data_IF_056596365579
#
_entry.id   IF_056596365579
#
_cell.length_a   1.000
_cell.length_b   1.000
_cell.length_c   1.000
_cell.angle_alpha   90.00
_cell.angle_beta   90.00
_cell.angle_gamma   90.00
#
_symmetry.space_group_name_H-M   'P 1'
#
loop_
_entity.id
_entity.type
_entity.pdbx_description
1 polymer ?
#
# COMPACT_ATOMS: atom_id res chain seq x y z
N UNK A 1 23.11 11.26 -16.63
CA UNK A 1 22.57 11.01 -15.29
C UNK A 1 22.28 9.97 -15.18
N UNK A 2 22.78 9.19 -14.06
CA UNK A 2 22.67 7.70 -13.81
C UNK A 2 21.22 7.88 -13.45
N UNK A 3 20.29 6.69 -14.12
CA UNK A 3 18.97 6.17 -13.38
C UNK A 3 19.14 5.15 -12.47
N UNK A 4 20.39 5.45 -11.39
CA UNK A 4 20.87 4.79 -10.21
C UNK A 4 19.30 4.24 -9.48
N UNK A 5 18.49 2.83 -8.84
CA UNK A 5 17.99 2.91 -8.23
C UNK A 5 18.03 3.09 -6.93
N UNK A 6 17.28 4.36 -5.89
CA UNK A 6 17.49 4.61 -4.63
C UNK A 6 18.18 3.35 -3.69
N UNK A 7 18.74 3.50 -2.86
CA UNK A 7 19.21 2.48 -1.86
C UNK A 7 17.98 2.03 -0.48
N UNK A 8 16.72 3.07 -0.70
CA UNK A 8 16.01 2.29 0.13
C UNK A 8 14.75 1.20 -1.36
N UNK A 9 15.39 1.55 -2.32
CA UNK A 9 14.34 0.43 -3.15
C UNK A 9 15.34 -1.07 -3.17
N UNK A 10 16.60 -0.54 -3.35
CA UNK A 10 17.08 -1.60 -3.28
C UNK A 10 16.80 -3.13 -2.13
N UNK A 11 17.17 -2.00 -0.99
CA UNK A 11 17.11 -3.13 -0.02
C UNK A 11 15.42 -3.61 0.31
N UNK A 12 14.30 -2.74 -0.02
CA UNK A 12 12.93 -3.36 0.04
C UNK A 12 12.81 -4.43 -1.36
N UNK A 13 13.68 -4.46 -2.10
CA UNK A 13 13.11 -5.57 -3.19
C UNK A 13 13.75 -6.99 -2.23
N UNK A 14 15.02 -6.85 -1.88
CA UNK A 14 15.80 -7.86 -1.06
C UNK A 14 15.22 -8.66 0.33
N UNK A 15 14.14 -7.50 1.02
CA UNK A 15 13.05 -8.05 2.01
C UNK A 15 11.90 -8.70 1.18
N UNK A 16 11.74 -7.95 0.50
CA UNK A 16 10.33 -8.67 0.18
C UNK A 16 10.44 -10.01 -1.29
N UNK A 17 11.65 -9.96 -2.34
CA UNK A 17 12.04 -10.89 -3.03
C UNK A 17 12.70 -11.95 -2.68
N UNK A 18 13.40 -11.52 -2.05
CA UNK A 18 14.91 -12.11 -1.36
C UNK A 18 16.46 -11.56 -2.29
N UNK A 19 17.63 -11.86 -2.09
CA UNK A 19 18.39 -10.85 -2.90
C UNK A 19 18.76 -11.66 -4.21
N UNK A 20 18.53 -12.58 -4.28
CA UNK A 20 18.79 -13.14 -5.61
C UNK A 20 17.88 -12.85 -6.77
N UNK A 21 16.41 -12.73 -6.57
CA UNK A 21 15.37 -11.95 -7.57
C UNK A 21 15.27 -10.18 -7.62
N UNK A 22 15.70 -10.10 -6.75
CA UNK A 22 16.19 -8.34 -6.59
C UNK A 22 17.08 -8.32 -7.42
N UNK A 23 18.37 -8.46 -6.82
CA UNK A 23 19.70 -8.83 -8.15
C UNK A 23 19.51 -8.67 -9.48
N UNK A 24 18.66 -9.44 -9.69
CA UNK A 24 18.51 -10.15 -11.45
C UNK A 24 17.47 -8.72 -12.30
N UNK A 25 16.35 -8.79 -10.89
CA UNK A 25 15.66 -7.48 -11.96
C UNK A 25 16.34 -6.05 -11.86
N UNK A 26 16.97 -6.09 -10.62
CA UNK A 26 18.08 -4.89 -10.50
C UNK A 26 18.87 -4.62 -11.72
N UNK A 27 19.13 -6.04 -12.43
CA UNK A 27 20.56 -6.07 -13.15
C UNK A 27 19.36 -5.22 -14.55
N UNK A 28 18.63 -5.67 -15.08
CA UNK A 28 17.91 -5.34 -15.94
C UNK A 28 17.22 -4.37 -15.94
N UNK A 29 17.16 -3.54 -14.47
CA UNK A 29 16.88 -2.21 -14.97
C UNK A 29 17.22 -1.26 -15.62
N UNK A 30 18.17 -0.78 -16.41
CA UNK A 30 18.93 0.07 -16.84
C UNK A 30 18.04 -0.02 -18.06
N UNK A 31 18.05 -1.01 -18.80
CA UNK A 31 17.21 -1.47 -20.08
C UNK A 31 16.17 -1.25 -19.96
N UNK A 32 15.34 -2.04 -19.11
CA UNK A 32 13.84 -1.80 -18.90
C UNK A 32 13.36 -0.60 -18.71
N UNK A 33 14.10 0.47 -18.33
CA UNK A 33 14.10 2.10 -18.41
C UNK A 33 14.36 2.88 -19.43
N UNK A 34 15.57 2.63 -20.04
CA UNK A 34 15.41 2.97 -21.68
C UNK A 34 13.89 2.53 -22.75
N UNK A 35 13.55 0.92 -22.74
CA UNK A 35 12.50 0.63 -22.83
C UNK A 35 11.66 1.12 -22.50
N UNK A 36 11.18 1.29 -21.66
CA UNK A 36 9.74 2.26 -20.93
C UNK A 36 9.72 3.96 -21.36
N UNK A 37 10.58 4.17 -21.18
CA UNK A 37 10.69 6.06 -21.83
C UNK A 37 10.87 6.01 -23.33
N UNK A 38 11.60 4.96 -23.95
CA UNK A 38 11.02 5.00 -25.30
C UNK A 38 9.75 4.63 -25.91
N UNK A 39 8.98 3.69 -25.32
CA UNK A 39 7.61 2.88 -25.58
C UNK A 39 6.39 4.11 -24.88
N UNK A 40 6.93 5.04 -24.24
CA UNK A 40 5.77 5.93 -23.66
C UNK A 40 5.99 7.24 -24.13
N UNK A 41 7.33 7.53 -25.41
CA UNK A 41 7.59 8.67 -25.75
C UNK A 41 8.12 10.22 -24.70
N UNK A 42 8.57 9.79 -23.83
CA UNK A 42 8.89 10.54 -22.60
C UNK A 42 10.62 10.97 -22.60
N UNK A 43 10.86 11.82 -21.78
CA UNK A 43 11.92 12.20 -21.63
C UNK A 43 12.36 12.04 -19.94
N UNK A 44 13.33 11.69 -19.44
CA UNK A 44 13.98 11.38 -18.01
C UNK A 44 14.30 12.78 -17.61
N UNK A 45 13.82 13.65 -16.64
CA UNK A 45 14.17 14.45 -15.96
C UNK A 45 15.01 14.08 -14.30
N UNK A 46 14.87 13.14 -13.37
CA UNK A 46 15.52 12.82 -12.58
C UNK A 46 14.44 11.61 -12.30
N UNK A 47 15.36 10.54 -11.18
CA UNK A 47 14.67 9.40 -10.41
C UNK A 47 14.30 10.48 -8.99
N UNK A 48 13.34 9.94 -8.58
CA UNK A 48 12.17 10.43 -7.54
C UNK A 48 13.37 9.80 -6.08
N UNK A 49 13.86 10.22 -5.52
CA UNK A 49 14.02 10.17 -4.15
C UNK A 49 13.57 11.07 -2.97
N UNK A 50 13.11 10.07 -2.08
CA UNK A 50 13.79 8.57 -1.67
C UNK A 50 13.19 7.67 -2.09
N UNK A 51 11.95 7.98 -3.01
CA UNK A 51 11.92 7.01 -3.88
C UNK A 51 10.67 5.92 -3.44
N UNK A 52 10.01 5.11 -4.09
CA UNK A 52 9.25 3.92 -3.55
C UNK A 52 9.82 2.84 -2.57
N UNK A 53 9.32 1.81 -2.43
CA UNK A 53 10.19 0.70 -1.79
C UNK A 53 9.71 -0.34 -2.80
N UNK A 54 8.47 -0.14 -4.20
CA UNK A 54 8.54 -1.64 -4.85
C UNK A 54 8.36 -1.12 -6.58
N UNK A 55 9.08 -0.33 -6.36
CA UNK A 55 9.05 0.19 -7.80
C UNK A 55 10.35 1.58 -7.76
N UNK A 56 10.87 1.25 -8.73
CA UNK A 56 11.30 2.37 -9.54
C UNK A 56 10.52 4.04 -9.61
N UNK A 57 10.54 4.57 -9.84
CA UNK A 57 10.02 6.18 -9.99
C UNK A 57 10.65 7.50 -10.81
N UNK A 58 10.13 7.45 -11.30
CA UNK A 58 11.45 8.61 -12.77
C UNK A 58 10.30 9.32 -12.89
N UNK A 59 10.89 10.83 -12.31
CA UNK A 59 10.13 12.12 -12.74
C UNK A 59 10.82 12.62 -14.51
N UNK A 60 9.21 12.48 -15.39
CA UNK A 60 9.06 12.12 -16.72
C UNK A 60 8.65 13.41 -17.13
N UNK A 61 9.07 13.80 -18.61
CA UNK A 61 8.33 14.79 -19.46
C UNK A 61 8.08 14.26 -20.39
N UNK A 62 6.70 14.40 -20.87
CA UNK A 62 5.93 14.21 -22.30
C UNK A 62 6.44 14.89 -23.81
N UNK A 63 6.51 14.50 -24.65
CA UNK A 63 6.53 15.61 -25.96
C UNK A 63 5.82 16.78 -25.78
N UNK A 64 4.47 16.81 -25.33
CA UNK A 64 3.59 18.05 -25.07
C UNK A 64 4.08 19.39 -23.81
N UNK A 65 5.50 18.70 -22.92
CA UNK A 65 5.86 19.28 -22.08
C UNK A 65 5.12 19.04 -20.88
N UNK A 66 4.06 18.05 -20.60
CA UNK A 66 3.50 17.69 -19.37
C UNK A 66 4.27 16.62 -18.80
N UNK A 67 4.61 17.47 -17.31
CA UNK A 67 4.71 16.10 -16.22
C UNK A 67 4.53 14.96 -16.14
N UNK A 68 5.13 14.17 -15.48
CA UNK A 68 4.79 12.40 -15.59
C UNK A 68 5.40 11.92 -14.49
N UNK A 69 5.08 10.54 -14.16
CA UNK A 69 6.20 9.78 -13.01
C UNK A 69 6.06 8.39 -14.05
N UNK A 70 7.00 8.15 -14.62
CA UNK A 70 6.93 6.53 -15.11
C UNK A 70 7.60 5.59 -13.76
N UNK A 71 6.42 4.97 -13.53
CA UNK A 71 6.66 3.89 -12.32
C UNK A 71 7.41 2.47 -13.23
N UNK A 72 8.39 1.87 -13.14
CA UNK A 72 8.58 0.44 -13.15
C UNK A 72 8.80 -0.54 -12.04
N UNK A 73 7.84 -1.53 -11.95
CA UNK A 73 7.92 -2.57 -10.60
C UNK A 73 8.18 -3.61 -11.39
N UNK A 74 8.92 -4.70 -10.67
CA UNK A 74 8.87 -6.10 -10.84
C UNK A 74 7.77 -6.89 -11.17
N UNK A 75 7.82 -8.37 -11.65
CA UNK A 75 6.63 -9.24 -11.97
C UNK A 75 5.64 -8.98 -10.68
N UNK A 76 6.71 -9.54 -9.72
CA UNK A 76 5.66 -9.48 -8.32
C UNK A 76 5.11 -8.77 -7.60
N UNK A 77 5.52 -7.62 -8.34
CA UNK A 77 4.22 -6.24 -7.55
C UNK A 77 3.29 -6.00 -8.29
N UNK A 78 2.98 -6.94 -9.18
CA UNK A 78 1.93 -7.17 -10.14
C UNK A 78 1.42 -5.67 -10.71
N UNK A 79 2.39 -5.31 -11.74
CA UNK A 79 1.91 -3.50 -12.38
C UNK A 79 0.52 -3.86 -12.79
N UNK A 80 0.43 -4.92 -13.69
CA UNK A 80 -0.76 -4.97 -14.27
C UNK A 80 -2.20 -5.07 -13.77
N UNK A 81 -2.42 -5.52 -12.40
CA UNK A 81 -3.17 -5.38 -11.60
C UNK A 81 -3.17 -3.88 -10.90
N UNK A 82 -2.21 -2.54 -10.62
CA UNK A 82 -2.09 -1.29 -10.57
C UNK A 82 -2.80 -1.14 -11.47
N UNK A 83 -2.47 -0.74 -13.04
CA UNK A 83 -3.03 -0.51 -13.72
C UNK A 83 -4.00 -0.83 -14.13
N UNK A 84 -4.97 -1.69 -14.11
CA UNK A 84 -6.12 -2.00 -14.21
C UNK A 84 -7.26 -1.35 -13.19
N UNK A 85 -6.69 -1.38 -11.77
CA UNK A 85 -7.55 -0.38 -10.94
C UNK A 85 -7.26 0.95 -11.33
N UNK A 86 -6.58 1.52 -11.84
CA UNK A 86 -5.78 2.80 -11.62
C UNK A 86 -6.79 3.40 -13.01
N UNK A 87 -6.73 2.28 -13.78
CA UNK A 87 -7.89 2.62 -14.91
C UNK A 87 -9.59 2.52 -14.69
N UNK A 88 -9.81 1.53 -13.89
CA UNK A 88 -11.25 1.59 -13.38
C UNK A 88 -11.28 2.63 -12.07
N UNK A 89 -10.85 3.31 -11.39
CA UNK A 89 -10.72 4.32 -10.76
C UNK A 89 -10.89 5.78 -11.91
N UNK A 90 -10.24 5.57 -12.98
CA UNK A 90 -10.37 6.70 -13.76
C UNK A 90 -9.95 7.82 -13.16
N UNK A 91 -8.60 7.85 -12.28
CA UNK A 91 -9.15 9.40 -11.49
C UNK A 91 -9.57 9.81 -10.53
N UNK A 92 -10.89 8.97 -9.92
CA UNK A 92 -11.16 9.38 -9.17
C UNK A 92 -10.76 9.13 -7.54
N UNK A 93 -10.32 9.97 -6.59
CA UNK A 93 -9.63 9.47 -6.14
C UNK A 93 -8.42 8.94 -6.13
N UNK A 94 -7.93 8.73 -6.57
CA UNK A 94 -6.26 7.88 -7.01
C UNK A 94 -5.36 9.26 -8.21
N UNK A 95 -4.22 8.56 -8.47
CA UNK A 95 -3.55 9.04 -9.33
C UNK A 95 -4.20 9.01 -10.75
N UNK A 96 -4.01 9.61 -11.90
CA UNK A 96 -4.61 9.31 -12.97
C UNK A 96 -3.23 8.24 -13.57
N UNK A 97 -3.88 7.59 -14.59
CA UNK A 97 -3.17 6.45 -15.71
C UNK A 97 -3.34 7.65 -16.76
N UNK A 98 -1.85 8.16 -17.53
CA UNK A 98 -1.67 9.05 -18.83
C UNK A 98 -1.29 7.88 -19.33
N UNK A 99 -1.40 6.95 -20.00
CA UNK A 99 -0.87 5.91 -21.08
C UNK A 99 -1.21 4.80 -20.36
N UNK A 100 -3.02 4.04 -20.70
CA UNK A 100 -2.86 2.68 -20.49
C UNK A 100 -1.73 1.85 -20.73
N UNK A 101 -1.72 0.70 -19.96
CA UNK A 101 -0.37 -0.08 -20.26
C UNK A 101 -0.73 -1.09 -21.35
N UNK A 102 -0.17 -0.83 -22.38
CA UNK A 102 -0.06 -1.48 -23.90
C UNK A 102 0.37 -3.07 -23.18
N UNK A 103 -0.33 -3.47 -24.20
CA UNK A 103 0.20 -5.06 -24.51
C UNK A 103 1.74 -5.39 -24.95
N UNK A 104 2.02 -4.15 -25.99
CA UNK A 104 3.40 -4.48 -26.19
C UNK A 104 4.64 -2.90 -25.00
N UNK A 105 3.36 -2.79 -23.85
CA UNK A 105 4.75 -1.80 -22.95
C UNK A 105 5.89 -2.67 -22.50
N UNK A 106 6.81 -2.40 -22.08
CA UNK A 106 7.91 -3.83 -22.19
C UNK A 106 7.70 -3.44 -20.44
N UNK A 107 7.23 -4.87 -19.99
CA UNK A 107 7.20 -5.35 -18.11
C UNK A 107 6.87 -4.59 -16.76
N UNK A 108 6.21 -3.82 -17.59
CA UNK A 108 4.89 -3.34 -16.15
C UNK A 108 5.06 -1.67 -16.11
N UNK A 109 5.74 -1.15 -17.30
CA UNK A 109 5.42 -0.02 -16.61
C UNK A 109 4.24 1.26 -17.20
N UNK A 110 4.22 1.85 -15.68
CA UNK A 110 2.93 2.47 -15.90
C UNK A 110 3.13 4.02 -16.08
N UNK A 111 2.93 5.05 -17.02
CA UNK A 111 2.85 6.01 -16.97
C UNK A 111 1.73 6.96 -16.17
N UNK A 112 2.39 7.72 -15.44
CA UNK A 112 0.91 8.22 -14.29
C UNK A 112 0.92 9.49 -13.89
N UNK A 113 -0.25 10.42 -13.83
CA UNK A 113 0.23 11.72 -13.22
C UNK A 113 0.84 12.28 -12.37
N UNK A 114 1.72 13.24 -11.91
CA UNK A 114 2.46 13.94 -11.38
C UNK A 114 2.20 14.68 -10.44
N UNK A 115 1.95 13.91 -8.96
CA UNK A 115 1.55 14.57 -7.73
C UNK A 115 2.68 15.71 -7.33
N UNK A 116 2.50 16.40 -6.57
CA UNK A 116 3.32 16.78 -5.50
C UNK A 116 4.07 15.97 -4.35
N UNK A 117 4.75 14.89 -4.88
CA UNK A 117 5.64 13.41 -4.05
C UNK A 117 6.13 13.87 -2.17
N UNK A 118 6.44 15.50 -2.13
CA UNK A 118 7.03 16.05 -0.89
C UNK A 118 5.80 16.37 0.28
N UNK A 119 4.63 16.22 -1.14
CA UNK A 119 3.52 17.22 0.11
C UNK A 119 2.75 15.64 0.22
N UNK A 120 2.65 15.17 1.30
CA UNK A 120 1.46 14.06 1.82
C UNK A 120 0.53 14.46 2.95
N UNK A 121 -0.47 13.96 3.37
CA UNK A 121 -1.32 13.90 4.21
C UNK A 121 -0.77 13.90 5.71
N UNK A 122 0.62 13.04 5.24
CA UNK A 122 1.46 13.40 6.65
C UNK A 122 2.15 14.38 7.56
N UNK A 123 2.00 15.49 6.32
CA UNK A 123 2.31 16.88 6.88
C UNK A 123 1.11 17.71 7.02
N UNK A 124 0.31 17.14 7.85
CA UNK A 124 -0.99 17.87 8.26
C UNK A 124 -0.95 17.30 9.59
N UNK A 125 -1.65 18.14 10.48
CA UNK A 125 -2.05 17.85 12.07
C UNK A 125 -2.95 16.70 11.49
N UNK A 126 -2.98 15.65 12.86
CA UNK A 126 -3.56 14.33 12.44
C UNK A 126 -4.97 14.00 12.28
N UNK A 127 -5.73 15.22 13.05
CA UNK A 127 -6.90 14.91 12.71
C UNK A 127 -7.64 15.61 11.60
N UNK A 128 -6.85 16.30 11.00
CA UNK A 128 -7.24 17.31 9.50
C UNK A 128 -6.97 16.08 8.34
N UNK A 129 -5.34 15.16 8.71
CA UNK A 129 -5.10 13.87 8.05
C UNK A 129 -5.91 12.90 8.06
N UNK A 130 -6.73 12.44 8.87
CA UNK A 130 -8.10 11.11 8.90
C UNK A 130 -8.66 11.78 8.48
N UNK A 131 -9.31 13.35 8.66
CA UNK A 131 -10.79 14.00 7.90
C UNK A 131 -10.40 13.30 5.97
N UNK A 132 -9.28 14.20 5.90
CA UNK A 132 -8.99 14.27 4.27
C UNK A 132 -8.40 12.28 3.74
N UNK A 133 -7.90 11.46 4.85
CA UNK A 133 -7.80 10.32 4.57
C UNK A 133 -9.53 9.44 3.94
N UNK A 134 -9.96 9.69 5.08
CA UNK A 134 -11.29 9.10 4.78
C UNK A 134 -11.99 9.96 3.83
N UNK A 135 -11.97 10.89 3.23
CA UNK A 135 -12.62 11.37 2.45
C UNK A 135 -11.84 10.86 0.88
N UNK A 136 -11.20 10.84 1.00
CA UNK A 136 -10.39 10.40 0.23
C UNK A 136 -10.41 8.83 -0.42
N UNK A 137 -10.39 7.97 0.66
CA UNK A 137 -10.77 6.06 0.45
C UNK A 137 -11.87 6.21 0.14
N UNK A 138 -13.16 6.88 0.80
CA UNK A 138 -14.54 6.61 0.49
C UNK A 138 -14.58 6.81 -1.49
N UNK A 139 -13.75 7.35 -2.34
CA UNK A 139 -13.81 7.52 -3.57
C UNK A 139 -13.58 6.29 -4.07
N UNK A 140 -12.70 5.22 -3.43
CA UNK A 140 -11.92 4.45 -4.30
C UNK A 140 -13.06 3.02 -3.63
N UNK A 141 -13.92 3.00 -3.29
CA UNK A 141 -14.97 1.95 -2.87
C UNK A 141 -15.67 1.89 -3.87
N UNK A 142 -15.71 1.41 -4.71
CA UNK A 142 -16.83 1.07 -5.81
C UNK A 142 -16.72 -0.65 -6.43
N UNK A 143 -17.79 -0.68 -6.96
CA UNK A 143 -17.99 -2.27 -7.28
C UNK A 143 -16.54 -2.86 -8.31
N UNK A 144 -16.05 -3.86 -8.10
CA UNK A 144 -14.66 -4.08 -9.06
C UNK A 144 -15.42 -4.26 -10.56
N UNK A 145 -14.30 -4.26 -11.40
CA UNK A 145 -14.60 -4.91 -12.79
C UNK A 145 -15.40 -5.70 -13.24
N UNK A 146 -16.49 -5.72 -14.55
CA UNK A 146 -16.83 -7.61 -14.24
C UNK A 146 -15.44 -8.44 -14.96
N UNK A 147 -15.50 -9.64 -14.57
CA UNK A 147 -14.34 -10.29 -15.15
C UNK A 147 -13.23 -9.98 -14.51
N UNK A 148 -12.79 -9.48 -13.53
CA UNK A 148 -11.54 -8.84 -12.67
C UNK A 148 -10.59 -9.84 -12.22
N UNK A 149 -9.16 -10.03 -12.16
CA UNK A 149 -8.35 -10.81 -11.57
C UNK A 149 -8.04 -10.47 -10.48
N UNK A 150 -8.60 -9.73 -9.88
CA UNK A 150 -8.09 -9.29 -8.53
C UNK A 150 -8.23 -10.20 -7.53
N UNK A 151 -7.07 -10.51 -7.09
CA UNK A 151 -7.33 -11.16 -5.72
C UNK A 151 -7.85 -11.31 -4.22
N UNK A 152 -8.71 -12.09 -3.75
CA UNK A 152 -9.72 -11.16 -2.99
C UNK A 152 -8.77 -11.12 -1.19
N UNK A 153 -9.47 -10.52 -0.31
CA UNK A 153 -9.30 -10.02 1.21
C UNK A 153 -8.97 -11.38 1.95
N UNK A 154 -9.73 -12.41 1.61
CA UNK A 154 -10.13 -13.95 1.70
C UNK A 154 -8.77 -15.07 1.48
N UNK A 155 -7.91 -14.74 0.10
CA UNK A 155 -7.05 -15.15 -0.78
C UNK A 155 -5.90 -14.49 -0.21
N UNK A 156 -5.55 -13.12 0.41
CA UNK A 156 -4.61 -12.59 0.51
C UNK A 156 -4.08 -12.73 2.04
N UNK A 157 -4.91 -12.98 3.15
CA UNK A 157 -5.02 -13.04 4.16
C UNK A 157 -4.46 -14.62 4.66
N UNK A 158 -5.28 -15.62 3.55
CA UNK A 158 -5.29 -16.97 3.87
C UNK A 158 -3.44 -17.10 3.49
N UNK A 159 -3.09 -16.68 2.29
CA UNK A 159 -1.73 -16.87 2.05
C UNK A 159 -0.41 -15.95 3.34
N UNK A 160 -1.02 -15.07 3.83
CA UNK A 160 -0.03 -13.96 4.91
C UNK A 160 -0.50 -15.30 6.57
N UNK A 161 -1.60 -16.39 6.46
CA UNK A 161 -1.57 -16.69 7.60
C UNK A 161 -0.47 -17.60 7.85
N UNK A 162 0.26 -18.39 6.95
CA UNK A 162 0.69 -19.84 7.09
C UNK A 162 2.18 -18.88 7.65
N UNK A 163 3.02 -17.72 7.00
CA UNK A 163 4.48 -16.92 7.69
C UNK A 163 4.13 -16.42 9.33
N UNK A 164 2.34 -16.01 9.63
CA UNK A 164 2.44 -15.76 10.89
C UNK A 164 2.12 -16.47 12.00
N UNK A 165 1.72 -18.18 11.87
CA UNK A 165 2.04 -19.52 12.13
C UNK A 165 3.68 -19.40 12.47
N UNK A 166 4.48 -19.40 11.58
CA UNK A 166 5.56 -19.78 11.73
C UNK A 166 6.65 -18.62 11.99
N UNK A 167 6.24 -17.77 12.71
CA UNK A 167 6.59 -17.07 13.63
C UNK A 167 6.11 -16.88 15.07
N UNK A 168 5.16 -17.44 15.09
CA UNK A 168 4.94 -18.04 16.54
C UNK A 168 5.81 -19.04 16.57
N UNK A 169 6.02 -19.86 15.67
CA UNK A 169 6.60 -21.43 16.51
C UNK A 169 7.92 -21.36 16.48
N UNK A 170 8.46 -20.04 15.96
CA UNK A 170 10.14 -19.77 16.17
C UNK A 170 10.17 -18.82 17.66
N UNK A 171 8.84 -17.98 17.99
CA UNK A 171 9.50 -16.91 18.92
C UNK A 171 7.83 -17.42 19.92
N UNK A 172 7.54 -18.12 20.65
CA UNK A 172 6.51 -18.61 21.66
C UNK A 172 5.67 -17.49 22.40
N UNK A 173 6.74 -16.40 22.55
CA UNK A 173 5.97 -14.94 22.93
C UNK A 173 4.71 -14.09 22.25
N UNK A 174 5.03 -14.65 20.73
CA UNK A 174 4.18 -14.02 19.70
C UNK A 174 2.69 -14.90 19.80
N UNK A 175 2.54 -15.90 20.20
CA UNK A 175 1.40 -17.11 20.05
C UNK A 175 0.35 -16.33 20.30
N UNK A 176 -0.25 -16.10 21.82
CA UNK A 176 -1.56 -15.14 21.61
C UNK A 176 -2.05 -14.08 21.07
N UNK A 177 -0.95 -13.21 20.81
CA UNK A 177 -1.14 -12.08 19.29
C UNK A 177 -1.64 -12.56 18.11
N UNK A 178 -0.86 -14.10 17.53
CA UNK A 178 -0.67 -14.68 16.86
C UNK A 178 -2.38 -15.29 16.33
N UNK A 179 -2.72 -16.22 17.49
CA UNK A 179 -3.70 -16.70 17.76
C UNK A 179 -4.70 -15.95 17.31
N UNK A 180 -5.01 -14.58 18.46
CA UNK A 180 -5.96 -13.31 18.39
C UNK A 180 -6.36 -13.14 16.73
N UNK A 181 -4.99 -12.87 16.18
CA UNK A 181 -5.14 -12.37 14.73
C UNK A 181 -5.87 -13.47 13.98
N UNK A 182 -5.42 -14.57 13.97
CA UNK A 182 -6.46 -15.72 13.09
C UNK A 182 -7.49 -15.82 13.47
N UNK A 183 -8.03 -16.57 14.66
CA UNK A 183 -9.33 -16.63 15.01
C UNK A 183 -10.16 -15.49 14.53
N UNK A 184 -9.52 -14.38 14.79
CA UNK A 184 -10.35 -12.89 14.01
C UNK A 184 -10.53 -13.24 12.89
N UNK A 185 -9.66 -13.82 11.83
CA UNK A 185 -9.67 -13.55 10.38
C UNK A 185 -10.39 -14.48 10.30
N UNK A 186 -10.75 -15.68 10.80
CA UNK A 186 -11.42 -16.81 10.53
C UNK A 186 -13.09 -15.96 10.47
N UNK A 187 -13.63 -15.85 11.63
CA UNK A 187 -14.58 -15.18 11.67
C UNK A 187 -15.01 -14.03 10.41
N UNK A 188 -14.30 -12.73 10.35
CA UNK A 188 -14.31 -11.84 9.29
C UNK A 188 -14.75 -12.72 8.03
N UNK A 189 -13.47 -13.69 7.49
CA UNK A 189 -14.20 -14.34 6.25
C UNK A 189 -15.09 -15.17 5.84
N UNK A 190 -16.15 -15.63 6.85
CA UNK A 190 -16.88 -16.78 6.31
C UNK A 190 -18.27 -15.64 6.27
N UNK A 191 -18.48 -14.50 6.59
CA UNK A 191 -19.40 -13.69 5.92
C UNK A 191 -19.03 -12.39 5.74
N UNK A 192 -18.48 -11.84 4.54
CA UNK A 192 -17.87 -10.69 4.02
C UNK A 192 -19.32 -10.20 4.26
N UNK A 193 -19.52 -8.54 4.04
CA UNK A 193 -20.84 -7.96 4.47
C UNK A 193 -20.64 -7.19 2.79
N UNK A 194 -19.75 -7.34 2.34
CA UNK A 194 -19.97 -6.59 1.33
C UNK A 194 -18.32 -6.57 0.08
N UNK A 195 -18.41 -6.30 -0.97
CA UNK A 195 -17.82 -6.45 -1.82
C UNK A 195 -17.06 -5.36 -2.72
N UNK A 196 -16.24 -4.55 -2.33
CA UNK A 196 -15.55 -3.26 -3.12
C UNK A 196 -14.05 -4.05 -3.96
N UNK A 197 -14.08 -2.65 -4.76
CA UNK A 197 -12.71 -2.57 -5.03
C UNK A 197 -11.36 -1.69 -3.91
N UNK A 198 -10.32 -2.28 -3.44
CA UNK A 198 -9.78 -1.81 -2.52
C UNK A 198 -8.58 -1.46 -3.38
N UNK A 199 -8.53 -0.41 -2.66
CA UNK A 199 -6.10 -0.07 -2.38
C UNK A 199 -5.35 -0.95 -2.08
N UNK A 200 -5.90 -2.16 -1.10
CA UNK A 200 -5.21 -2.72 -0.18
C UNK A 200 -4.13 -2.50 0.29
N UNK A 201 -3.31 -1.13 0.30
CA UNK A 201 -2.15 -0.55 0.75
C UNK A 201 -2.90 0.98 1.56
N UNK A 202 -4.02 1.51 1.60
CA UNK A 202 -4.52 2.63 1.75
C UNK A 202 -3.76 3.30 3.43
N UNK A 203 -2.80 4.42 2.98
CA UNK A 203 -2.49 5.36 4.05
C UNK A 203 -2.04 6.62 4.46
N UNK A 204 -1.59 7.53 5.02
CA UNK A 204 -1.48 9.09 4.77
C UNK A 204 -0.30 9.42 3.91
N UNK A 205 0.77 8.77 4.40
CA UNK A 205 1.93 9.00 3.39
C UNK A 205 1.87 8.11 2.07
N UNK A 206 0.55 7.95 1.43
CA UNK A 206 0.58 7.51 -0.10
C UNK A 206 -0.77 8.38 -0.39
N UNK A 207 -1.46 9.21 0.47
CA UNK A 207 -2.22 9.97 -0.35
C UNK A 207 -1.53 11.47 0.05
N UNK A 208 -1.19 11.92 -1.70
CA UNK A 208 -0.40 13.09 -1.81
C UNK A 208 -1.42 14.38 -2.65
N UNK A 209 -0.70 15.75 -2.00
CA UNK A 209 -1.27 16.63 -3.06
C UNK A 209 -1.36 16.45 -4.80
N UNK A 210 -1.99 17.43 -5.21
CA UNK A 210 -2.07 17.26 -7.01
C UNK A 210 -2.95 18.42 -7.28
N UNK A 211 -2.49 18.75 -8.64
CA UNK A 211 -3.33 19.75 -9.15
C UNK A 211 -4.98 19.61 -9.13
N UNK A 212 -4.83 18.72 -9.62
CA UNK A 212 -6.41 17.92 -10.15
C UNK A 212 -7.16 18.21 -8.98
N UNK A 213 -7.22 17.39 -8.03
CA UNK A 213 -7.82 17.37 -6.79
C UNK A 213 -6.96 17.47 -5.56
N UNK A 214 -7.29 18.13 -4.77
CA UNK A 214 -6.25 18.27 -3.31
C UNK A 214 -5.60 17.06 -2.78
N UNK A 215 -5.83 16.38 -2.61
CA UNK A 215 -5.66 14.84 -2.11
C UNK A 215 -5.61 13.75 -3.11
N UNK A 216 -5.24 12.86 -3.60
CA UNK A 216 -4.99 11.68 -4.72
C UNK A 216 -4.02 10.64 -3.96
N UNK A 217 -4.66 9.33 -4.37
CA UNK A 217 -4.13 8.11 -3.69
C UNK A 217 -3.01 7.19 -4.60
N UNK A 218 -1.87 7.17 -4.51
CA UNK A 218 -0.75 6.42 -5.47
C UNK A 218 -0.49 5.10 -4.77
N UNK A 219 0.12 4.55 -5.60
CA UNK A 219 0.66 3.02 -5.32
C UNK A 219 -0.37 1.84 -4.58
N UNK A 220 -1.77 1.34 -5.21
CA UNK A 220 -2.21 0.38 -5.02
C UNK A 220 -1.91 -0.83 -5.44
N UNK A 221 -2.21 -1.64 -4.25
CA UNK A 221 -1.86 -3.19 -4.32
C UNK A 221 -3.40 -3.93 -4.31
N UNK A 222 -4.04 -3.65 -5.52
CA UNK A 222 -5.21 -3.73 -5.72
C UNK A 222 -6.06 -5.04 -5.49
N UNK A 223 -7.12 -5.61 -4.56
CA UNK A 223 -7.88 -6.75 -4.18
C UNK A 223 -9.18 -6.43 -3.96
N UNK A 224 -10.16 -7.44 -3.53
CA UNK A 224 -11.40 -7.12 -3.92
C UNK A 224 -11.99 -7.66 -2.09
N UNK A 225 -13.08 -6.89 -1.13
CA UNK A 225 -12.99 -7.41 -0.38
C UNK A 225 -13.87 -6.44 0.21
N UNK A 226 -14.00 -6.23 2.07
CA UNK A 226 -15.08 -5.37 2.55
C UNK A 226 -13.89 -3.93 2.74
N UNK A 227 -14.55 -2.62 2.95
CA UNK A 227 -13.74 -1.32 3.50
C UNK A 227 -12.98 -1.81 4.82
N UNK A 228 -13.54 -2.29 5.74
CA UNK A 228 -13.22 -2.57 7.00
C UNK A 228 -11.25 -3.07 7.14
N UNK A 229 -10.92 -3.88 5.86
CA UNK A 229 -10.00 -3.91 5.50
C UNK A 229 -8.98 -3.03 5.14
N UNK A 230 -9.21 -2.32 4.18
CA UNK A 230 -8.62 -1.17 3.78
C UNK A 230 -8.28 0.13 4.98
N UNK A 231 -9.21 0.27 5.87
CA UNK A 231 -9.52 0.99 6.28
C UNK A 231 -8.00 0.94 7.90
N UNK A 232 -8.00 -0.86 7.64
CA UNK A 232 -7.12 -1.31 9.18
C UNK A 232 -5.26 -0.66 8.88
N UNK A 233 -5.45 -0.59 7.70
CA UNK A 233 -3.75 0.14 7.67
C UNK A 233 -4.05 1.62 8.37
N UNK A 234 -5.05 2.20 7.68
CA UNK A 234 -4.81 3.88 8.36
C UNK A 234 -5.31 4.03 9.55
N UNK A 235 -5.85 3.01 10.38
CA UNK A 235 -6.08 2.66 11.68
C UNK A 235 -5.27 3.02 12.71
N UNK A 236 -3.36 2.19 12.17
CA UNK A 236 -2.31 2.07 12.57
C UNK A 236 -1.82 3.17 12.38
N UNK A 237 -1.97 4.21 11.30
CA UNK A 237 -1.49 4.99 10.49
C UNK A 237 -0.20 6.30 11.85
N UNK A 238 0.88 6.45 11.35
CA UNK A 238 1.41 7.24 12.63
C UNK A 238 1.57 6.30 14.06
N UNK A 239 1.39 5.12 13.79
CA UNK A 239 1.89 3.99 15.10
C UNK A 239 2.96 4.49 15.67
N UNK A 240 3.94 5.04 15.12
CA UNK A 240 5.20 5.33 16.35
C UNK A 240 4.70 6.78 16.81
N UNK A 241 3.90 7.60 16.82
CA UNK A 241 3.36 8.84 17.27
C UNK A 241 2.47 8.46 18.67
N UNK A 242 1.79 6.91 18.32
CA UNK A 242 1.02 6.91 19.17
C UNK A 242 1.84 5.61 20.51
N UNK A 243 2.65 5.05 20.24
CA UNK A 243 3.49 4.13 21.17
C UNK A 243 4.59 5.42 22.03
N UNK A 244 4.67 6.12 21.35
CA UNK A 244 5.53 7.53 22.17
C UNK A 244 4.39 7.95 23.33
N UNK A 245 3.10 8.12 22.93
CA UNK A 245 2.32 9.01 23.58
C UNK A 245 2.04 8.15 24.91
N UNK A 246 1.57 8.76 25.97
CA UNK A 246 1.20 8.15 27.13
C UNK A 246 -0.43 7.37 27.07
N UNK A 247 -1.01 8.01 26.02
CA UNK A 247 -2.23 7.76 26.55
C UNK A 247 -2.81 6.53 24.96
N UNK A 248 -1.35 6.41 24.44
CA UNK A 248 -1.49 5.71 22.87
C UNK A 248 -2.73 4.48 22.67
N UNK A 249 -2.74 3.96 23.52
CA UNK A 249 -3.59 2.47 23.36
C UNK A 249 -5.19 3.29 23.59
N UNK A 250 -5.60 3.93 24.12
CA UNK A 250 -7.00 4.71 23.93
C UNK A 250 -6.96 5.96 22.82
N UNK A 251 -6.32 6.33 22.52
CA UNK A 251 -6.34 7.08 21.44
C UNK A 251 -6.52 5.97 20.22
N UNK A 252 -5.86 5.05 19.74
CA UNK A 252 -5.93 4.08 19.04
C UNK A 252 -7.22 3.47 19.23
N UNK A 253 -8.10 2.87 20.37
CA UNK A 253 -9.33 2.51 20.23
C UNK A 253 -10.02 3.40 19.57
N UNK A 254 -9.89 4.88 20.02
CA UNK A 254 -11.02 6.04 19.59
C UNK A 254 -11.24 6.12 18.09
N UNK A 255 -9.78 6.15 17.53
CA UNK A 255 -9.18 6.20 16.56
C UNK A 255 -10.09 5.29 15.35
N UNK A 256 -10.27 4.22 15.49
CA UNK A 256 -10.78 2.64 15.37
C UNK A 256 -12.26 2.75 14.96
N UNK A 257 -12.53 3.66 16.61
CA UNK A 257 -14.13 3.86 16.92
C UNK A 257 -14.72 4.95 15.60
N UNK A 258 -13.78 6.42 15.71
CA UNK A 258 -13.86 7.24 15.32
C UNK A 258 -13.97 7.06 13.60
N UNK A 259 -13.30 5.91 12.89
CA UNK A 259 -13.10 5.71 11.30
C UNK A 259 -14.25 4.89 11.17
N UNK A 260 -14.59 4.01 12.08
CA UNK A 260 -15.88 3.21 11.48
C UNK A 260 -17.12 4.35 11.12
N UNK A 261 -17.48 4.83 12.65
CA UNK A 261 -18.70 5.84 12.69
C UNK A 261 -18.31 6.61 11.61
N UNK A 262 -17.28 7.15 11.42
CA UNK A 262 -17.62 8.50 9.59
C UNK A 262 -17.69 7.37 8.78
N UNK A 263 -17.28 6.17 8.55
CA UNK A 263 -17.33 5.93 7.41
C UNK A 263 -18.30 4.68 7.15
N UNK A 264 -19.72 4.05 8.30
CA UNK A 264 -20.41 3.85 8.25
C UNK A 264 -19.92 1.93 7.63
N UNK A 265 -18.64 1.90 8.89
CA UNK A 265 -18.62 0.59 8.56
C UNK A 265 -18.14 -0.08 10.16
N UNK A 266 -18.49 -1.46 9.83
CA UNK A 266 -18.91 -2.23 11.27
C UNK A 266 -17.52 -1.60 12.25
N UNK A 267 -17.86 -1.53 13.70
CA UNK A 267 -16.27 -1.19 14.02
C UNK A 267 -15.92 -2.41 14.98
N UNK A 268 -16.25 -3.79 15.06
CA UNK A 268 -15.89 -4.92 15.43
C UNK A 268 -14.89 -5.73 14.08
N UNK A 269 -15.83 -5.60 13.02
CA UNK A 269 -14.84 -6.03 11.64
C UNK A 269 -13.66 -4.78 11.84
N UNK A 270 -13.66 -3.58 11.92
CA UNK A 270 -12.40 -3.01 11.56
C UNK A 270 -11.33 -3.08 13.04
N UNK A 271 -11.99 -3.53 13.92
CA UNK A 271 -10.72 -3.82 14.83
C UNK A 271 -10.02 -4.85 14.54
N UNK A 272 -10.71 -6.16 14.09
CA UNK A 272 -10.66 -7.61 13.75
C UNK A 272 -9.25 -7.30 13.03
N UNK A 273 -9.91 -7.02 11.38
CA UNK A 273 -8.85 -6.08 10.18
C UNK A 273 -7.78 -5.54 10.60
N UNK A 274 -8.11 -4.60 11.70
CA UNK A 274 -6.64 -3.98 12.31
C UNK A 274 -6.04 -4.94 13.18
N UNK A 275 -6.21 -5.52 14.06
CA UNK A 275 -5.45 -6.35 14.44
C UNK A 275 -4.79 -7.45 13.53
N UNK A 276 -5.17 -7.91 12.68
CA UNK A 276 -4.55 -8.91 12.21
C UNK A 276 -3.84 -8.36 11.18
N UNK A 277 -3.73 -6.99 10.56
CA UNK A 277 -2.93 -6.20 9.20
C UNK A 277 -1.77 -5.75 10.55
N UNK A 278 -2.27 -5.97 11.84
CA UNK A 278 -0.85 -5.43 12.92
C UNK A 278 -0.16 -6.68 12.87
N UNK A 279 -0.66 -7.45 13.50
CA UNK A 279 -0.15 -8.71 13.73
C UNK A 279 0.92 -9.72 11.97
N UNK A 280 0.36 -9.06 11.31
CA UNK A 280 1.12 -9.63 10.35
C UNK A 280 2.17 -8.54 9.53
N UNK A 281 2.51 -7.20 9.74
CA UNK A 281 2.70 -6.73 9.54
C UNK A 281 4.11 -6.28 10.44
N UNK A 282 3.91 -7.05 12.22
CA UNK A 282 4.86 -7.02 12.46
C UNK A 282 5.83 -8.37 12.63
N UNK A 283 5.04 -9.24 12.68
CA UNK A 283 6.09 -10.40 12.26
C UNK A 283 6.48 -10.56 11.05
N UNK A 284 5.92 -10.19 9.90
CA UNK A 284 6.84 -9.85 8.58
C UNK A 284 7.59 -9.12 8.69
N UNK A 285 8.36 -7.87 9.80
CA UNK A 285 9.33 -6.68 9.94
C UNK A 285 10.13 -7.79 11.35
N UNK A 286 9.67 -8.38 11.76
CA UNK A 286 10.67 -9.20 12.36
C UNK A 286 11.47 -10.67 11.46
N UNK A 287 10.94 -10.57 10.62
CA UNK A 287 11.25 -11.81 9.75
C UNK A 287 12.39 -11.11 8.72
N UNK A 288 12.42 -9.99 8.43
CA UNK A 288 13.20 -8.97 7.68
C UNK A 288 14.08 -8.39 8.65
N UNK A 289 14.03 -8.52 9.98
CA UNK A 289 15.48 -8.08 10.83
C UNK A 289 14.83 -6.50 10.96
N UNK A 290 13.84 -6.22 10.82
CA UNK A 290 13.31 -4.77 11.50
C UNK A 290 12.51 -4.61 12.59
N UNK A 291 13.59 -4.97 13.43
CA UNK A 291 12.88 -5.43 15.10
C UNK A 291 11.87 -4.04 15.38
N UNK A 292 12.65 -2.88 15.41
CA UNK A 292 11.52 -1.61 15.99
C UNK A 292 10.69 -1.74 15.31
N UNK A 293 10.37 -1.90 13.95
CA UNK A 293 8.83 -1.47 13.14
C UNK A 293 7.82 -2.77 13.40
N UNK A 294 8.53 -4.11 13.85
CA UNK A 294 7.58 -5.11 14.22
C UNK A 294 7.51 -4.93 15.85
N UNK A 295 8.29 -4.90 16.51
CA UNK A 295 7.83 -4.96 17.89
C UNK A 295 6.76 -3.59 18.04
N UNK A 296 7.07 -2.16 17.35
CA UNK A 296 5.60 -1.42 17.70
C UNK A 296 4.46 -1.74 16.85
N UNK A 297 4.42 -2.47 15.69
CA UNK A 297 3.29 -3.27 15.25
C UNK A 297 2.54 -4.06 16.11
N UNK A 298 3.25 -4.68 16.79
CA UNK A 298 3.11 -6.06 17.69
C UNK A 298 2.53 -5.38 18.96
N UNK A 299 3.31 -4.32 19.57
CA UNK A 299 2.95 -3.43 20.83
C UNK A 299 1.40 -3.10 20.28
N UNK A 300 1.10 -2.37 19.37
CA UNK A 300 -0.36 -1.35 18.76
C UNK A 300 -1.50 -2.44 18.44
N UNK A 301 -0.91 -3.82 18.16
CA UNK A 301 -2.24 -5.23 18.21
C UNK A 301 -2.46 -5.36 19.60
N UNK A 302 -2.17 -5.37 20.55
CA UNK A 302 -2.15 -5.93 21.93
C UNK A 302 -3.09 -4.75 22.85
N UNK A 303 -3.21 -3.60 22.08
CA UNK A 303 -3.84 -2.30 22.48
C UNK A 303 -5.36 -2.57 21.99
N UNK A 304 -5.72 -3.58 21.09
CA UNK A 304 -7.08 -3.68 20.14
C UNK A 304 -8.25 -4.77 21.07
#
# INVERSE_FOLDING_TARGET
MGSEPPQRLVRALGETYGDAAAAEWLARLPALTDDALSAHAVSLERVCAPGGRTALLLLVRRADGTPGVLKIAPPGAAPELEGAALAHWNGWGAVGLLAAPDAAAPDGALLLERLHHEVSLRSLPEAKALLEAAGTVRRLWVEPPAGHSFETVTERTARQSGPMRAAAERDPALEPLVSAALAAREELVQAPPELFLLHGNFRQSKVLSGERAPWLVVGPEPLTGERAYDLARLARDRVEDLIASPGGAATARRRVKKLADSLDVDQARLRGWTLFRAVESGTRALSVGRTQDGEMSLEFAGWL
#
